data_IF_525212824625
#
_entry.id   IF_525212824625
#
_cell.length_a   1.000
_cell.length_b   1.000
_cell.length_c   1.000
_cell.angle_alpha   90.00
_cell.angle_beta   90.00
_cell.angle_gamma   90.00
#
_symmetry.space_group_name_H-M   'P 1'
#
loop_
_entity.id
_entity.type
_entity.pdbx_description
1 polymer ?
#
# COMPACT_ATOMS: atom_id res chain seq x y z
N UNK A 1 27.06 5.10 72.96
CA UNK A 1 26.49 6.37 73.26
C UNK A 1 26.51 6.98 72.25
N UNK A 2 25.69 6.38 71.04
CA UNK A 2 23.84 7.38 71.17
C UNK A 2 24.50 8.90 71.24
N UNK A 3 23.66 9.45 70.27
CA UNK A 3 22.78 9.35 68.91
C UNK A 3 22.92 10.50 67.74
N UNK A 4 22.68 10.31 66.66
CA UNK A 4 21.65 11.01 66.06
C UNK A 4 22.08 12.66 65.47
N UNK A 5 21.54 13.13 64.65
CA UNK A 5 20.66 13.05 63.09
C UNK A 5 21.76 14.40 62.08
N UNK A 6 21.92 14.23 61.41
CA UNK A 6 21.21 13.83 59.76
C UNK A 6 20.61 15.36 58.76
N UNK A 7 20.61 14.75 57.47
CA UNK A 7 20.26 15.61 56.56
C UNK A 7 21.58 16.82 55.44
N UNK A 8 21.83 16.35 54.56
CA UNK A 8 21.37 15.28 53.12
C UNK A 8 21.85 15.57 52.34
N UNK A 9 22.73 13.89 51.63
CA UNK A 9 23.49 13.94 51.23
C UNK A 9 22.13 13.16 49.81
N UNK A 10 22.24 14.34 48.68
CA UNK A 10 21.28 13.80 47.38
C UNK A 10 22.01 12.82 46.66
N UNK A 11 21.42 11.75 46.72
CA UNK A 11 22.09 10.38 46.27
C UNK A 11 21.72 10.35 44.65
N UNK A 12 22.45 10.51 44.12
CA UNK A 12 22.68 10.44 42.40
C UNK A 12 22.30 9.20 41.94
N UNK A 13 20.83 8.88 41.70
CA UNK A 13 20.47 7.59 40.75
C UNK A 13 21.06 7.80 39.53
N UNK A 14 22.11 6.69 38.91
CA UNK A 14 21.99 6.72 37.57
C UNK A 14 20.69 6.62 36.94
N UNK A 15 20.20 7.78 36.34
CA UNK A 15 19.05 7.84 35.68
C UNK A 15 19.40 6.69 34.01
N UNK A 16 18.56 5.73 34.58
CA UNK A 16 18.05 5.26 33.13
C UNK A 16 17.37 6.00 32.09
N UNK A 17 18.40 6.82 31.16
CA UNK A 17 17.81 7.83 30.32
C UNK A 17 17.72 6.95 29.31
N UNK A 18 16.16 6.78 28.87
CA UNK A 18 15.60 6.59 27.83
C UNK A 18 15.90 5.94 26.85
N UNK A 19 15.31 4.52 27.36
CA UNK A 19 15.25 3.61 26.34
C UNK A 19 13.48 4.13 25.64
N UNK A 20 14.33 4.53 24.13
CA UNK A 20 12.60 4.94 23.86
C UNK A 20 12.18 3.02 23.08
N UNK A 21 10.84 3.24 22.94
CA UNK A 21 9.83 2.42 22.18
C UNK A 21 10.02 2.13 20.79
N UNK A 22 11.14 3.23 20.29
CA UNK A 22 11.64 3.21 18.73
C UNK A 22 12.89 2.01 18.55
N UNK A 23 13.96 1.83 19.52
CA UNK A 23 14.63 0.85 20.05
C UNK A 23 14.28 -0.52 19.47
N UNK A 24 13.16 -0.73 20.29
CA UNK A 24 12.56 -2.27 20.42
C UNK A 24 12.28 -2.30 19.37
N UNK A 25 11.90 -1.48 18.01
CA UNK A 25 11.73 -1.65 16.94
C UNK A 25 13.18 -1.83 15.58
N UNK A 26 14.06 -1.31 16.20
CA UNK A 26 14.91 -1.46 15.11
C UNK A 26 15.62 -2.28 15.16
N UNK A 27 16.20 -2.67 13.94
CA UNK A 27 16.90 -4.10 13.56
C UNK A 27 18.67 -3.78 14.00
N UNK A 28 18.83 -4.57 15.26
CA UNK A 28 20.15 -4.17 16.49
C UNK A 28 21.16 -4.37 15.40
N UNK A 29 22.12 -3.64 16.13
CA UNK A 29 23.47 -2.91 15.17
C UNK A 29 24.52 -4.61 14.69
N UNK A 30 24.43 -5.35 15.01
CA UNK A 30 25.08 -6.64 14.63
C UNK A 30 24.40 -7.39 13.40
N UNK A 31 23.02 -7.53 14.09
CA UNK A 31 21.81 -7.94 12.83
C UNK A 31 22.25 -7.12 11.08
N UNK A 32 22.10 -5.82 11.75
CA UNK A 32 22.13 -5.08 10.20
C UNK A 32 23.53 -4.60 9.69
N UNK A 33 24.64 -5.11 10.38
CA UNK A 33 26.00 -5.30 9.80
C UNK A 33 25.90 -6.39 8.80
N UNK A 34 25.21 -7.91 9.57
CA UNK A 34 25.56 -9.16 8.95
C UNK A 34 24.31 -8.72 7.26
N UNK A 35 23.42 -8.70 7.42
CA UNK A 35 22.40 -8.13 6.62
C UNK A 35 22.75 -7.56 5.53
N UNK A 36 23.50 -6.13 5.78
CA UNK A 36 24.54 -5.54 4.85
C UNK A 36 25.72 -6.14 4.00
N UNK A 37 26.23 -6.84 4.73
CA UNK A 37 26.85 -8.31 4.10
C UNK A 37 26.74 -8.55 2.99
N UNK A 38 25.31 -9.23 3.50
CA UNK A 38 24.73 -10.40 2.76
C UNK A 38 24.12 -10.44 1.29
N UNK A 39 23.54 -8.57 1.81
CA UNK A 39 23.22 -7.55 0.15
C UNK A 39 24.09 -7.03 -0.51
N UNK A 40 25.54 -6.74 0.10
CA UNK A 40 26.54 -6.41 -0.70
C UNK A 40 26.97 -7.55 -1.42
N UNK A 41 27.16 -8.64 -0.85
CA UNK A 41 27.42 -10.03 -1.89
C UNK A 41 26.11 -10.10 -2.46
N UNK A 42 25.08 -9.89 -2.37
CA UNK A 42 24.32 -10.15 -3.27
C UNK A 42 24.03 -9.01 -4.43
N UNK A 43 24.38 -8.33 -4.14
CA UNK A 43 24.46 -6.68 -5.28
C UNK A 43 24.97 -6.71 -6.46
N UNK A 44 25.32 -8.06 -6.96
CA UNK A 44 26.28 -7.96 -8.33
C UNK A 44 25.23 -8.95 -9.38
N UNK A 45 25.16 -8.42 -10.51
CA UNK A 45 24.35 -8.93 -11.99
C UNK A 45 24.03 -10.57 -11.97
N UNK A 46 25.76 -11.02 -11.99
CA UNK A 46 25.92 -12.64 -12.11
C UNK A 46 26.07 -13.54 -11.08
N UNK A 47 25.69 -13.07 -9.89
CA UNK A 47 25.31 -13.46 -8.83
C UNK A 47 23.95 -13.73 -8.61
N UNK A 48 22.96 -13.12 -8.93
CA UNK A 48 21.93 -13.07 -9.18
C UNK A 48 21.10 -14.10 -10.15
N UNK A 49 22.16 -14.23 -11.00
CA UNK A 49 21.66 -14.68 -12.32
C UNK A 49 21.71 -16.29 -11.85
N UNK A 50 23.06 -16.65 -11.53
CA UNK A 50 23.25 -17.52 -10.74
C UNK A 50 22.67 -18.50 -9.67
N UNK A 51 22.37 -17.64 -8.76
CA UNK A 51 20.86 -18.12 -7.65
C UNK A 51 19.61 -17.98 -8.89
N UNK A 52 19.58 -17.29 -9.03
CA UNK A 52 17.83 -17.64 -10.32
C UNK A 52 18.09 -18.72 -10.72
N UNK A 53 19.11 -19.04 -11.05
CA UNK A 53 19.51 -20.13 -11.79
C UNK A 53 19.11 -21.69 -10.82
N UNK A 54 19.59 -21.41 -10.00
CA UNK A 54 19.79 -22.78 -8.98
C UNK A 54 18.77 -23.05 -8.25
N UNK A 55 17.66 -21.66 -8.13
CA UNK A 55 16.48 -21.40 -7.17
C UNK A 55 15.62 -22.38 -8.37
N UNK A 56 15.68 -22.12 -9.48
CA UNK A 56 14.62 -22.83 -10.55
C UNK A 56 15.72 -23.96 -11.31
N UNK A 57 16.12 -24.63 -10.60
CA UNK A 57 16.92 -25.98 -10.97
C UNK A 57 15.77 -27.02 -10.56
N UNK A 58 15.59 -27.71 -11.55
CA UNK A 58 14.84 -29.29 -10.77
C UNK A 58 14.95 -29.84 -9.30
N UNK A 59 16.47 -29.78 -9.59
CA UNK A 59 17.30 -30.26 -8.29
C UNK A 59 17.35 -29.50 -6.92
N UNK A 60 17.26 -27.82 -7.29
CA UNK A 60 17.10 -26.92 -5.97
C UNK A 60 18.74 -26.80 -6.08
N UNK A 61 19.94 -27.26 -7.17
CA UNK A 61 21.09 -27.51 -7.50
C UNK A 61 22.03 -27.10 -8.43
N UNK A 62 22.60 -27.14 -8.62
CA UNK A 62 23.55 -26.55 -10.08
C UNK A 62 25.00 -27.06 -9.24
N UNK A 63 25.72 -27.27 -10.53
CA UNK A 63 26.92 -27.90 -10.88
C UNK A 63 27.61 -26.49 -11.66
N UNK A 64 29.18 -26.52 -11.41
CA UNK A 64 29.81 -24.86 -11.70
C UNK A 64 29.84 -25.20 -13.21
N UNK A 65 29.74 -26.00 -13.73
CA UNK A 65 29.56 -26.29 -15.60
C UNK A 65 27.59 -26.39 -16.08
N UNK A 66 27.36 -26.33 -15.35
CA UNK A 66 25.68 -25.88 -15.81
C UNK A 66 25.77 -24.17 -15.62
N UNK A 67 26.27 -23.87 -14.29
CA UNK A 67 26.52 -22.18 -14.18
C UNK A 67 27.19 -21.31 -14.96
N UNK A 68 28.46 -21.94 -15.88
CA UNK A 68 29.37 -21.28 -16.55
C UNK A 68 28.65 -20.97 -17.69
N UNK A 69 27.58 -22.47 -17.89
CA UNK A 69 26.83 -22.75 -19.51
C UNK A 69 25.92 -21.83 -19.52
N UNK A 70 25.04 -21.48 -18.43
CA UNK A 70 23.45 -20.74 -18.85
C UNK A 70 24.10 -19.07 -18.61
N UNK A 71 25.18 -18.69 -17.75
CA UNK A 71 25.87 -17.29 -17.13
C UNK A 71 26.54 -16.33 -18.41
N UNK A 72 27.28 -17.50 -19.78
CA UNK A 72 28.05 -17.02 -20.78
C UNK A 72 29.09 -16.56 -20.07
N UNK A 73 30.12 -17.30 -19.08
CA UNK A 73 31.50 -16.78 -18.49
C UNK A 73 31.60 -17.68 -17.91
N UNK A 74 33.75 -18.01 -17.76
CA UNK A 74 34.03 -19.04 -17.49
C UNK A 74 34.17 -19.28 -16.26
N UNK A 75 34.28 -21.02 -16.23
CA UNK A 75 34.03 -21.27 -14.99
C UNK A 75 35.27 -20.99 -14.07
N UNK A 76 36.78 -20.36 -13.74
CA UNK A 76 36.82 -19.41 -12.93
C UNK A 76 36.15 -18.35 -12.20
N UNK A 77 35.72 -17.59 -13.18
CA UNK A 77 34.67 -16.42 -13.19
C UNK A 77 33.56 -16.53 -12.05
N UNK A 78 32.85 -17.85 -12.23
CA UNK A 78 31.59 -18.62 -11.56
C UNK A 78 32.47 -19.43 -10.02
N UNK A 79 33.24 -19.69 -9.95
CA UNK A 79 33.88 -20.24 -9.20
C UNK A 79 33.94 -19.37 -8.16
N UNK A 80 34.66 -17.87 -8.40
CA UNK A 80 35.14 -16.98 -7.27
C UNK A 80 34.01 -16.23 -6.83
N UNK A 81 32.93 -16.18 -7.38
CA UNK A 81 31.38 -15.88 -7.45
C UNK A 81 30.71 -16.22 -6.65
N UNK A 82 30.64 -17.76 -6.65
CA UNK A 82 30.50 -18.92 -5.98
C UNK A 82 31.22 -19.12 -4.63
N UNK A 83 32.67 -18.67 -4.51
CA UNK A 83 32.98 -19.14 -3.31
C UNK A 83 32.58 -17.68 -2.16
N UNK A 84 32.45 -16.29 -3.03
CA UNK A 84 32.12 -15.26 -2.18
C UNK A 84 30.49 -15.21 -1.41
N UNK A 85 29.58 -16.25 -2.72
CA UNK A 85 28.45 -16.41 -1.56
C UNK A 85 28.19 -17.26 -0.63
N UNK A 86 29.25 -18.28 -0.79
CA UNK A 86 29.71 -19.47 0.36
C UNK A 86 29.94 -18.74 1.16
N UNK A 87 31.21 -17.86 1.11
CA UNK A 87 31.96 -17.15 2.82
C UNK A 87 30.99 -16.16 3.38
N UNK A 88 29.79 -15.75 2.79
CA UNK A 88 28.79 -15.06 3.18
C UNK A 88 27.29 -15.77 3.74
N UNK A 89 27.61 -17.39 3.41
CA UNK A 89 26.70 -18.55 3.62
C UNK A 89 25.62 -18.36 2.74
N UNK A 90 25.25 -17.57 1.55
CA UNK A 90 24.63 -17.46 0.88
C UNK A 90 24.09 -18.93 0.30
N UNK A 91 25.57 -19.56 -0.14
CA UNK A 91 25.38 -21.05 -0.71
C UNK A 91 26.19 -21.82 0.10
N UNK A 92 25.89 -23.03 -0.06
CA UNK A 92 26.53 -24.27 0.18
C UNK A 92 26.93 -25.23 -0.38
N UNK A 93 28.25 -25.86 -1.10
CA UNK A 93 28.65 -26.72 -2.01
C UNK A 93 28.89 -27.92 -1.29
N UNK A 94 28.54 -29.12 -1.43
CA UNK A 94 28.61 -30.30 -1.93
C UNK A 94 29.51 -31.06 -3.14
N UNK A 95 30.20 -32.00 -3.09
CA UNK A 95 31.24 -32.58 -3.97
C UNK A 95 31.09 -33.98 -4.45
N UNK A 96 30.39 -34.20 -5.48
CA UNK A 96 30.43 -35.26 -5.64
C UNK A 96 30.49 -36.21 -6.86
N UNK A 97 31.76 -36.85 -6.45
CA UNK A 97 33.09 -37.27 -7.59
C UNK A 97 33.88 -36.51 -7.81
N UNK A 98 33.80 -36.15 -8.91
CA UNK A 98 34.51 -35.26 -10.74
C UNK A 98 33.89 -33.76 -10.23
N UNK A 99 32.55 -33.91 -9.91
CA UNK A 99 31.79 -32.22 -9.73
C UNK A 99 31.74 -31.93 -8.39
N UNK A 100 31.10 -30.50 -8.48
CA UNK A 100 31.15 -29.90 -7.23
C UNK A 100 29.49 -29.06 -7.18
N UNK A 101 28.68 -29.28 -6.28
CA UNK A 101 26.98 -28.89 -6.82
C UNK A 101 27.27 -27.73 -5.72
N UNK A 102 26.55 -26.68 -5.69
CA UNK A 102 25.98 -25.62 -4.96
C UNK A 102 24.54 -25.82 -4.97
N UNK A 103 24.00 -25.29 -3.94
CA UNK A 103 22.63 -25.25 -3.57
C UNK A 103 22.77 -23.50 -2.59
N UNK A 104 21.61 -23.13 -2.72
CA UNK A 104 21.13 -21.94 -1.79
C UNK A 104 20.96 -22.62 0.03
N UNK A 105 21.68 -22.03 0.83
CA UNK A 105 21.82 -22.77 1.78
C UNK A 105 20.46 -22.65 2.65
N UNK A 106 20.00 -23.86 3.54
CA UNK A 106 18.52 -23.54 4.04
C UNK A 106 17.92 -23.09 4.59
N UNK A 107 18.83 -21.99 5.58
CA UNK A 107 18.77 -20.95 6.36
C UNK A 107 18.30 -19.75 5.75
N UNK A 108 18.71 -19.09 4.52
CA UNK A 108 18.16 -18.19 3.63
C UNK A 108 17.61 -18.21 2.49
N UNK A 109 17.29 -19.61 1.89
CA UNK A 109 16.29 -19.85 1.06
C UNK A 109 15.34 -18.96 0.62
N UNK A 110 14.44 -19.20 1.15
CA UNK A 110 12.96 -18.38 1.73
C UNK A 110 13.93 -16.81 1.20
N UNK A 111 14.85 -16.36 2.06
CA UNK A 111 14.92 -14.63 1.82
C UNK A 111 15.48 -14.94 0.55
N UNK A 112 16.05 -15.06 -0.04
CA UNK A 112 16.70 -15.14 -1.26
C UNK A 112 15.57 -15.60 -2.59
N UNK A 113 14.91 -16.56 -2.28
CA UNK A 113 13.82 -16.51 -2.87
C UNK A 113 12.80 -15.26 -3.59
N UNK A 114 11.93 -15.24 -2.18
CA UNK A 114 11.31 -13.59 -2.16
C UNK A 114 12.22 -12.32 -2.85
N UNK A 115 13.10 -12.23 -2.16
CA UNK A 115 14.31 -11.23 -2.73
C UNK A 115 14.29 -11.26 -4.27
N UNK A 116 14.48 -12.62 -5.31
CA UNK A 116 14.53 -12.53 -6.36
C UNK A 116 13.41 -12.87 -7.61
N UNK A 117 12.09 -13.23 -6.63
CA UNK A 117 10.44 -12.98 -6.48
C UNK A 117 10.15 -11.56 -6.59
N UNK A 118 10.35 -10.81 -5.63
CA UNK A 118 10.09 -9.45 -5.40
C UNK A 118 10.99 -8.46 -6.00
N UNK A 119 11.99 -8.94 -6.40
CA UNK A 119 12.75 -7.02 -6.70
C UNK A 119 13.12 -7.45 -7.66
N UNK A 120 12.97 -9.01 -8.39
CA UNK A 120 13.78 -8.49 -10.01
C UNK A 120 12.49 -8.07 -10.78
N UNK A 121 11.17 -8.56 -10.79
CA UNK A 121 10.36 -8.20 -11.29
C UNK A 121 9.73 -6.50 -10.92
N UNK A 122 10.09 -5.82 -9.99
CA UNK A 122 10.30 -4.16 -9.89
C UNK A 122 11.19 -3.65 -10.07
N UNK A 123 12.30 -3.99 -10.43
CA UNK A 123 13.34 -3.21 -10.87
C UNK A 123 13.62 -3.56 -12.21
N UNK A 124 12.58 -4.26 -13.06
CA UNK A 124 12.62 -4.22 -14.23
C UNK A 124 11.76 -3.61 -14.37
N UNK A 125 10.30 -3.27 -14.13
CA UNK A 125 9.27 -3.07 -13.92
C UNK A 125 10.02 -1.05 -13.97
N UNK A 126 10.38 -0.77 -13.00
CA UNK A 126 11.18 0.83 -12.42
C UNK A 126 12.09 1.09 -13.50
N UNK A 127 13.08 0.33 -14.63
CA UNK A 127 13.67 0.29 -15.46
C UNK A 127 12.11 0.48 -17.22
N UNK A 128 11.92 -0.18 -17.11
CA UNK A 128 10.76 0.04 -18.34
C UNK A 128 10.23 1.12 -18.00
N UNK A 129 10.14 1.64 -16.78
CA UNK A 129 9.15 3.06 -16.84
C UNK A 129 10.37 4.30 -17.08
N UNK A 130 11.09 3.99 -16.46
CA UNK A 130 12.84 4.99 -17.11
C UNK A 130 12.60 4.64 -18.40
N UNK A 131 12.36 3.72 -19.25
CA UNK A 131 13.25 3.94 -20.63
C UNK A 131 11.64 4.45 -21.80
N UNK A 132 10.84 4.13 -21.31
CA UNK A 132 9.47 4.04 -22.03
C UNK A 132 9.79 5.55 -22.36
N UNK A 133 9.73 6.30 -23.40
CA UNK A 133 9.90 7.72 -23.84
C UNK A 133 8.41 8.49 -23.46
N UNK A 134 8.05 9.31 -23.26
CA UNK A 134 6.99 9.80 -23.16
C UNK A 134 6.61 10.24 -24.19
N UNK A 135 6.37 8.97 -25.07
CA UNK A 135 4.88 9.55 -26.52
C UNK A 135 3.71 9.76 -25.84
N UNK A 136 3.62 11.22 -25.43
CA UNK A 136 2.32 11.85 -25.26
C UNK A 136 1.47 11.35 -26.43
N UNK A 137 0.18 11.43 -26.18
CA UNK A 137 -0.75 11.73 -26.70
C UNK A 137 -0.09 13.13 -27.98
N UNK A 138 -0.49 12.84 -29.31
CA UNK A 138 0.21 13.58 -30.17
C UNK A 138 -0.80 14.82 -29.53
N UNK A 139 -1.84 14.82 -29.31
CA UNK A 139 -3.09 16.36 -28.50
C UNK A 139 -3.35 15.73 -27.66
N UNK A 140 -2.69 16.07 -26.09
CA UNK A 140 -3.70 15.61 -24.87
C UNK A 140 -4.68 17.19 -25.00
N UNK A 141 -4.50 17.82 -25.09
CA UNK A 141 -5.59 18.91 -24.96
C UNK A 141 -6.64 18.58 -25.04
N UNK A 142 -6.72 18.27 -26.86
CA UNK A 142 -8.13 17.62 -27.55
C UNK A 142 -9.13 16.56 -26.68
N UNK A 143 -7.83 15.55 -26.36
CA UNK A 143 -8.56 14.35 -25.55
C UNK A 143 -9.20 15.02 -24.37
N UNK A 144 -8.41 15.59 -23.22
CA UNK A 144 -9.09 16.12 -22.25
C UNK A 144 -10.35 16.67 -23.16
N UNK A 145 -10.21 17.63 -23.42
CA UNK A 145 -11.51 18.04 -24.14
C UNK A 145 -12.46 17.73 -24.29
N UNK A 146 -12.18 16.08 -24.90
CA UNK A 146 -13.70 14.75 -24.84
C UNK A 146 -13.79 14.37 -23.90
N UNK A 147 -12.86 14.27 -22.86
CA UNK A 147 -13.28 13.41 -21.88
C UNK A 147 -14.17 14.87 -20.40
N UNK A 148 -14.03 15.88 -20.94
CA UNK A 148 -14.62 16.96 -20.33
C UNK A 148 -15.98 17.11 -21.09
N UNK A 149 -16.12 17.21 -22.08
CA UNK A 149 -17.72 17.06 -23.21
C UNK A 149 -18.13 15.93 -22.13
N UNK A 150 -17.78 14.48 -22.32
CA UNK A 150 -18.94 13.49 -21.94
C UNK A 150 -18.81 14.03 -20.40
N UNK A 151 -17.93 13.96 -19.32
CA UNK A 151 -18.46 14.62 -18.60
C UNK A 151 -19.29 15.50 -18.14
N UNK A 152 -19.34 16.82 -18.90
CA UNK A 152 -20.55 17.29 -18.97
C UNK A 152 -21.77 16.95 -19.17
N UNK A 153 -21.92 16.34 -19.94
CA UNK A 153 -22.85 16.00 -20.72
C UNK A 153 -23.57 14.47 -19.15
N UNK A 154 -22.86 13.53 -18.12
CA UNK A 154 -22.87 13.45 -16.93
C UNK A 154 -23.23 14.39 -15.87
N UNK A 155 -22.91 15.20 -15.54
CA UNK A 155 -22.87 16.20 -14.70
C UNK A 155 -24.01 17.77 -15.25
N UNK A 156 -24.81 17.29 -15.55
CA UNK A 156 -26.01 18.74 -16.43
C UNK A 156 -25.57 19.80 -14.63
N UNK A 157 -25.67 19.78 -13.42
CA UNK A 157 -25.85 20.19 -12.33
C UNK A 157 -24.89 21.48 -12.18
N UNK A 158 -22.74 20.81 -13.19
CA UNK A 158 -21.94 21.76 -12.52
C UNK A 158 -22.21 22.48 -13.61
N UNK A 159 -21.21 23.24 -14.07
CA UNK A 159 -20.56 24.31 -14.84
C UNK A 159 -19.45 23.78 -16.00
N UNK A 160 -20.01 24.20 -17.08
CA UNK A 160 -18.87 23.44 -17.93
C UNK A 160 -17.08 23.70 -17.31
N UNK A 161 -17.19 24.78 -17.27
CA UNK A 161 -15.50 25.44 -16.78
C UNK A 161 -15.26 24.55 -15.51
N UNK A 162 -15.89 24.24 -14.49
CA UNK A 162 -16.12 23.52 -13.27
C UNK A 162 -15.05 22.22 -13.93
N UNK A 163 -16.10 21.59 -14.60
CA UNK A 163 -15.73 20.55 -15.07
C UNK A 163 -14.36 20.05 -15.81
N UNK A 164 -14.01 20.75 -16.85
CA UNK A 164 -12.81 21.37 -17.76
C UNK A 164 -11.98 21.55 -16.79
N UNK A 165 -11.72 22.13 -15.83
CA UNK A 165 -10.46 22.59 -14.60
C UNK A 165 -10.57 21.11 -14.07
N UNK A 166 -11.54 20.62 -13.49
CA UNK A 166 -11.38 19.17 -12.90
C UNK A 166 -10.49 18.43 -13.83
N UNK A 167 -10.89 18.32 -14.90
CA UNK A 167 -10.17 17.28 -15.79
C UNK A 167 -8.93 17.51 -15.31
N UNK A 168 -8.81 18.75 -16.08
CA UNK A 168 -7.02 19.06 -16.36
C UNK A 168 -6.45 18.83 -15.15
N UNK A 169 -6.85 19.82 -14.12
CA UNK A 169 -5.87 19.40 -12.71
C UNK A 169 -6.08 18.08 -11.88
N UNK A 170 -7.11 16.94 -12.53
CA UNK A 170 -6.51 15.39 -12.20
C UNK A 170 -5.93 14.86 -13.18
N UNK A 171 -5.34 15.40 -14.17
CA UNK A 171 -4.24 14.63 -15.16
C UNK A 171 -3.24 15.51 -14.76
N UNK A 172 -2.87 16.54 -14.44
CA UNK A 172 -1.74 17.22 -13.90
C UNK A 172 -0.90 16.87 -12.85
N UNK A 173 -2.49 16.26 -11.66
CA UNK A 173 -2.10 15.68 -10.77
C UNK A 173 -1.56 13.84 -10.68
N UNK A 174 -2.04 13.72 -11.40
CA UNK A 174 -1.34 12.05 -11.56
C UNK A 174 -0.49 12.18 -12.60
N UNK A 175 -0.10 12.72 -13.69
CA UNK A 175 1.46 13.14 -14.10
C UNK A 175 2.29 12.81 -13.38
N UNK A 176 1.77 14.24 -12.41
CA UNK A 176 3.09 14.27 -11.28
C UNK A 176 3.57 13.00 -10.58
N UNK A 177 2.70 12.40 -9.91
CA UNK A 177 2.85 10.93 -9.36
C UNK A 177 3.75 9.87 -9.97
N UNK A 178 3.74 9.86 -11.22
CA UNK A 178 4.55 9.10 -12.17
C UNK A 178 3.87 7.49 -12.33
N UNK A 179 2.71 7.39 -12.34
CA UNK A 179 1.56 6.33 -12.95
C UNK A 179 1.83 5.99 -13.94
N UNK A 180 1.59 4.59 -14.57
CA UNK A 180 1.50 3.76 -15.30
C UNK A 180 0.84 4.91 -17.02
N UNK A 181 2.29 5.11 -17.92
CA UNK A 181 1.43 6.31 -18.98
C UNK A 181 0.64 5.91 -19.55
N UNK A 182 0.21 3.94 -19.90
CA UNK A 182 -0.23 3.60 -20.80
C UNK A 182 -1.81 4.30 -20.59
N UNK A 183 -1.90 4.17 -18.69
CA UNK A 183 -3.37 4.46 -18.62
C UNK A 183 -4.10 5.85 -18.51
N UNK A 184 -3.14 6.44 -18.29
CA UNK A 184 -3.07 8.16 -18.10
C UNK A 184 -4.86 9.01 -18.30
N UNK A 185 -5.02 8.41 -19.49
CA UNK A 185 -6.34 8.82 -19.85
C UNK A 185 -7.49 8.65 -19.50
N UNK A 186 -7.52 6.98 -19.01
CA UNK A 186 -8.77 6.42 -18.05
C UNK A 186 -8.71 6.76 -16.69
N UNK A 187 -7.88 6.53 -16.23
CA UNK A 187 -7.04 6.84 -14.68
C UNK A 187 -7.76 8.18 -14.66
N UNK A 188 -7.93 9.57 -15.56
CA UNK A 188 -7.78 10.74 -15.56
C UNK A 188 -9.54 10.88 -15.29
N UNK A 189 -10.10 10.17 -16.37
CA UNK A 189 -11.41 10.46 -16.64
C UNK A 189 -11.94 9.58 -15.19
N UNK A 190 -11.62 8.72 -14.55
CA UNK A 190 -12.14 7.92 -13.16
C UNK A 190 -11.71 8.95 -11.72
N UNK A 191 -10.65 9.22 -12.20
CA UNK A 191 -10.43 10.36 -11.17
C UNK A 191 -11.07 11.78 -11.00
N UNK A 192 -11.28 12.11 -12.24
CA UNK A 192 -11.94 13.88 -12.85
C UNK A 192 -13.42 13.11 -11.85
N UNK A 193 -14.01 12.35 -12.85
CA UNK A 193 -15.45 11.66 -12.24
C UNK A 193 -15.94 11.42 -10.90
N UNK A 194 -14.56 11.04 -10.12
CA UNK A 194 -14.80 10.78 -8.71
C UNK A 194 -14.68 12.14 -7.83
N UNK A 195 -14.24 12.66 -8.33
CA UNK A 195 -13.99 14.81 -7.66
C UNK A 195 -14.63 15.55 -7.89
N UNK A 196 -15.80 14.92 -9.56
CA UNK A 196 -17.15 15.54 -9.73
C UNK A 196 -18.14 15.11 -8.73
N UNK A 197 -18.51 14.06 -8.59
CA UNK A 197 -19.18 13.59 -7.22
C UNK A 197 -18.73 14.28 -5.90
N UNK A 198 -17.56 14.34 -5.79
CA UNK A 198 -17.07 14.88 -4.32
C UNK A 198 -17.70 16.29 -4.42
N UNK A 199 -17.32 17.15 -5.43
CA UNK A 199 -17.78 18.25 -5.33
C UNK A 199 -19.39 18.28 -5.69
N UNK A 200 -20.38 17.72 -6.16
CA UNK A 200 -21.56 18.06 -6.67
C UNK A 200 -22.47 17.49 -4.80
N UNK A 201 -21.82 15.84 -3.98
CA UNK A 201 -22.15 16.24 -2.68
C UNK A 201 -21.36 17.18 -1.49
N UNK A 202 -20.55 18.10 -1.93
CA UNK A 202 -20.35 18.77 -0.63
C UNK A 202 -21.31 19.73 -0.24
N UNK A 203 -21.75 20.24 -1.77
CA UNK A 203 -22.88 21.02 -1.20
C UNK A 203 -24.56 20.27 -0.83
N UNK A 204 -24.23 19.56 -0.75
CA UNK A 204 -25.96 18.28 -0.61
C UNK A 204 -26.13 18.25 1.27
N UNK A 205 -26.60 18.16 1.76
CA UNK A 205 -27.15 17.86 3.03
C UNK A 205 -26.35 16.50 3.39
N UNK A 206 -26.04 17.03 4.57
CA UNK A 206 -25.06 15.56 5.29
C UNK A 206 -26.47 14.70 5.74
N UNK A 207 -26.84 15.03 6.56
CA UNK A 207 -27.75 14.27 7.18
C UNK A 207 -29.01 13.39 5.94
N UNK A 208 -29.43 14.08 4.91
CA UNK A 208 -29.99 12.87 4.04
C UNK A 208 -29.29 12.12 3.20
N UNK A 209 -28.07 12.47 3.04
CA UNK A 209 -26.99 11.17 1.92
C UNK A 209 -26.39 10.06 2.86
N UNK A 210 -25.99 9.07 1.98
CA UNK A 210 -24.73 7.77 2.46
C UNK A 210 -23.86 7.83 3.24
N UNK A 211 -23.50 7.89 4.37
CA UNK A 211 -22.33 8.62 4.62
C UNK A 211 -20.92 8.27 4.08
N UNK A 212 -19.85 9.07 3.86
CA UNK A 212 -18.56 9.05 3.68
C UNK A 212 -17.06 9.27 4.04
N UNK A 213 -16.77 8.37 3.66
CA UNK A 213 -15.10 8.06 4.72
C UNK A 213 -14.36 8.06 3.48
N UNK A 214 -13.61 8.74 3.87
CA UNK A 214 -12.00 8.91 3.13
C UNK A 214 -11.30 8.30 4.34
N UNK A 215 -9.94 7.33 3.74
CA UNK A 215 -8.91 6.92 3.93
C UNK A 215 -7.81 7.68 3.83
N UNK A 216 -7.01 7.86 4.13
CA UNK A 216 -5.65 8.52 3.80
C UNK A 216 -4.17 8.01 4.01
N UNK A 217 -3.37 7.45 3.50
CA UNK A 217 -2.09 7.28 3.92
C UNK A 217 -1.06 7.97 3.04
N UNK A 218 0.13 7.76 3.00
CA UNK A 218 1.03 8.37 2.19
C UNK A 218 1.34 7.94 0.76
N UNK A 219 1.34 6.67 0.76
CA UNK A 219 1.25 6.37 -0.68
C UNK A 219 0.35 6.15 -1.77
N UNK A 220 -0.95 6.03 -0.90
CA UNK A 220 -1.86 5.66 -1.45
C UNK A 220 -1.91 4.04 -2.16
N UNK A 221 -0.97 3.31 -1.79
CA UNK A 221 -0.70 1.91 -2.71
C UNK A 221 -1.04 0.98 -1.39
N UNK A 222 -1.30 1.36 -0.38
CA UNK A 222 -1.52 -0.21 0.80
C UNK A 222 -2.67 0.13 1.68
N UNK A 223 -2.34 0.68 2.63
CA UNK A 223 -3.16 0.35 4.30
C UNK A 223 -4.67 1.49 3.37
N UNK A 224 -4.73 2.88 2.92
CA UNK A 224 -5.54 3.62 2.07
C UNK A 224 -6.45 2.71 1.64
N UNK A 225 -6.03 2.03 0.56
CA UNK A 225 -6.36 1.28 -0.46
C UNK A 225 -7.43 0.22 -0.24
N UNK A 226 -6.81 -1.01 0.82
CA UNK A 226 -7.03 -1.82 1.23
C UNK A 226 -8.47 -1.71 2.17
N UNK A 227 -7.98 -0.41 3.20
CA UNK A 227 -8.98 -0.10 4.24
C UNK A 227 -10.49 0.15 3.18
N UNK A 228 -10.25 0.91 2.15
CA UNK A 228 -11.48 1.77 1.33
C UNK A 228 -11.70 0.47 0.56
N UNK A 229 -11.37 -0.68 -0.13
CA UNK A 229 -11.93 -1.88 -0.61
C UNK A 229 -12.59 -2.68 0.87
N UNK A 230 -11.94 -3.37 1.99
CA UNK A 230 -12.57 -3.96 3.25
C UNK A 230 -14.03 -2.75 3.47
N UNK A 231 -14.27 -1.83 3.66
CA UNK A 231 -15.61 -1.02 3.71
C UNK A 231 -16.06 -1.14 2.96
N UNK A 232 -16.27 -0.77 1.59
CA UNK A 232 -16.94 -1.41 0.24
C UNK A 232 -17.42 -2.81 0.66
N UNK A 233 -16.77 -3.76 1.05
CA UNK A 233 -16.75 -5.39 0.60
C UNK A 233 -17.70 -5.66 2.05
N UNK A 234 -17.77 -4.88 3.30
CA UNK A 234 -19.28 -4.62 4.40
C UNK A 234 -19.82 -4.18 4.13
N UNK A 235 -19.34 -2.62 3.81
CA UNK A 235 -20.73 -1.90 3.56
C UNK A 235 -21.45 -1.67 2.38
N UNK A 236 -21.35 -2.01 1.21
CA UNK A 236 -21.60 -2.27 0.08
C UNK A 236 -22.02 -0.53 -0.54
N UNK A 237 -23.11 -0.68 -0.98
CA UNK A 237 -23.70 0.61 -1.07
C UNK A 237 -24.22 1.76 0.04
N UNK A 238 -24.18 1.18 1.21
CA UNK A 238 -24.50 1.81 2.80
C UNK A 238 -23.38 2.89 3.00
N UNK A 239 -22.27 2.78 2.39
CA UNK A 239 -21.35 3.47 3.20
C UNK A 239 -20.78 3.68 1.97
N UNK A 240 -19.96 5.34 1.55
CA UNK A 240 -19.02 5.49 0.57
C UNK A 240 -17.72 5.84 0.84
N UNK A 241 -16.56 4.41 0.25
CA UNK A 241 -15.55 4.76 0.71
C UNK A 241 -14.38 5.69 -0.36
N UNK A 242 -13.58 6.12 -0.21
CA UNK A 242 -12.75 6.46 -1.04
C UNK A 242 -11.15 6.22 -0.67
N UNK A 243 -10.03 6.72 -0.95
CA UNK A 243 -8.62 6.90 -0.65
C UNK A 243 -8.05 7.74 -1.39
N UNK A 244 -6.94 8.02 -0.44
CA UNK A 244 -5.73 8.98 -1.30
C UNK A 244 -4.49 9.13 -0.31
N UNK A 245 -3.89 9.99 -1.51
CA UNK A 245 -1.78 9.77 -0.60
C UNK A 245 -1.86 11.09 -0.46
N UNK A 246 -0.86 11.53 0.22
CA UNK A 246 -0.33 12.75 0.47
C UNK A 246 1.07 12.49 -0.57
N UNK A 247 1.53 11.91 -0.84
CA UNK A 247 2.86 11.37 -1.77
C UNK A 247 2.21 10.07 -2.79
N UNK A 248 1.66 10.28 -3.56
CA UNK A 248 1.14 9.05 -3.91
C UNK A 248 2.12 8.34 -4.79
N UNK A 249 2.31 6.74 -5.02
CA UNK A 249 2.76 6.02 -5.68
C UNK A 249 2.68 5.74 -6.96
N UNK A 250 3.12 5.73 -8.53
CA UNK A 250 2.67 5.24 -9.56
C UNK A 250 2.20 3.65 -9.76
N UNK A 251 1.70 2.99 -8.52
CA UNK A 251 1.18 1.91 -8.61
C UNK A 251 0.23 1.22 -7.05
N UNK A 252 -0.58 0.53 -6.86
CA UNK A 252 -0.66 -0.18 -6.13
C UNK A 252 0.26 -1.14 -5.45
N UNK A 253 0.90 -1.28 -4.72
CA UNK A 253 1.96 -2.42 -4.03
C UNK A 253 1.71 -3.91 -4.09
N UNK A 254 2.41 -5.01 -4.51
CA UNK A 254 2.54 -5.96 -4.68
C UNK A 254 1.88 -6.26 -3.71
N UNK A 255 2.35 -6.47 -2.48
CA UNK A 255 1.81 -7.03 -0.97
C UNK A 255 0.37 -6.95 -1.13
N UNK A 256 -0.31 -6.43 -1.65
CA UNK A 256 -1.42 -5.90 -1.31
C UNK A 256 -2.33 -6.10 -2.29
N UNK A 257 -2.19 -6.05 -3.27
CA UNK A 257 -2.87 -6.32 -4.82
C UNK A 257 -3.90 -7.45 -4.35
N UNK A 258 -2.99 -8.89 -4.10
CA UNK A 258 -4.13 -9.94 -4.12
C UNK A 258 -4.92 -10.23 -2.95
N UNK A 259 -4.89 -9.08 -2.13
CA UNK A 259 -5.88 -8.78 -0.72
C UNK A 259 -6.96 -8.22 -1.69
N UNK A 260 -6.46 -6.89 -2.53
CA UNK A 260 -7.59 -6.44 -3.28
C UNK A 260 -8.43 -7.28 -4.34
N UNK A 261 -7.84 -8.01 -4.85
CA UNK A 261 -8.43 -9.04 -5.81
C UNK A 261 -9.53 -9.91 -5.05
N UNK A 262 -9.10 -10.55 -3.71
CA UNK A 262 -9.97 -11.32 -3.30
C UNK A 262 -11.34 -10.33 -2.08
N UNK A 263 -10.88 -8.99 -2.21
CA UNK A 263 -12.12 -8.40 -1.71
C UNK A 263 -12.84 -7.83 -3.29
N UNK A 264 -12.81 -8.30 -4.36
CA UNK A 264 -13.42 -8.22 -5.47
C UNK A 264 -13.39 -6.79 -6.06
N UNK A 265 -11.80 -5.99 -5.90
CA UNK A 265 -11.33 -5.10 -6.55
C UNK A 265 -10.73 -5.85 -7.58
N UNK A 266 -11.56 -5.07 -8.83
CA UNK A 266 -10.39 -5.19 -9.99
C UNK A 266 -8.96 -4.50 -10.18
N UNK A 267 -7.65 -4.75 -9.90
CA UNK A 267 -6.58 -3.89 -9.74
C UNK A 267 -6.45 -3.69 -11.36
N UNK A 268 -6.76 -4.81 -12.08
CA UNK A 268 -6.01 -4.69 -13.98
C UNK A 268 -7.09 -3.47 -14.35
N UNK A 269 -8.36 -3.40 -13.91
CA UNK A 269 -9.52 -2.79 -14.53
C UNK A 269 -9.74 -1.20 -14.09
N UNK A 270 -8.64 -1.04 -13.23
CA UNK A 270 -8.12 0.77 -12.93
C UNK A 270 -9.12 1.04 -11.66
N UNK A 271 -10.06 -0.35 -11.21
CA UNK A 271 -10.91 0.29 -10.19
C UNK A 271 -10.44 0.76 -8.62
N UNK A 272 -8.86 0.36 -8.96
CA UNK A 272 -7.57 0.92 -7.19
C UNK A 272 -6.41 1.01 -8.16
N UNK A 273 -6.18 2.69 -7.82
CA UNK A 273 -4.98 3.20 -8.16
C UNK A 273 -4.60 4.33 -7.65
N UNK A 274 -3.02 4.79 -7.23
CA UNK A 274 -2.98 5.78 -5.66
C UNK A 274 -3.34 6.96 -6.26
N UNK A 275 -3.93 7.65 -5.69
CA UNK A 275 -4.28 9.13 -6.20
C UNK A 275 -4.34 10.18 -5.13
N UNK A 276 -3.78 11.57 -5.71
CA UNK A 276 -3.23 12.54 -4.91
C UNK A 276 -4.80 13.23 -3.81
N UNK A 277 -4.26 13.39 -2.83
CA UNK A 277 -5.40 13.91 -1.61
C UNK A 277 -5.50 15.63 -2.21
N UNK A 278 -6.91 15.33 -2.79
CA UNK A 278 -7.99 16.50 -3.02
C UNK A 278 -8.95 17.48 -2.00
N UNK A 279 -8.73 18.82 -1.98
CA UNK A 279 -9.75 19.50 -1.55
C UNK A 279 -11.28 19.11 -1.21
N UNK A 280 -11.63 18.44 -2.37
CA UNK A 280 -12.84 18.31 -2.59
C UNK A 280 -13.22 16.67 -2.39
N UNK A 281 -12.72 15.73 -2.09
CA UNK A 281 -12.60 14.65 -1.75
C UNK A 281 -12.77 15.04 -0.06
N UNK A 282 -11.98 15.92 0.38
CA UNK A 282 -12.12 15.97 2.01
C UNK A 282 -13.19 16.80 2.29
N UNK A 283 -13.89 17.72 1.31
CA UNK A 283 -14.92 18.17 1.71
C UNK A 283 -16.34 17.66 1.44
N UNK A 284 -16.21 16.71 0.83
CA UNK A 284 -17.17 15.31 0.66
C UNK A 284 -17.59 14.32 1.95
N UNK A 285 -16.00 13.97 2.14
CA UNK A 285 -16.17 13.35 3.66
C UNK A 285 -16.94 13.86 4.85
N UNK A 286 -17.63 12.60 5.37
CA UNK A 286 -18.19 13.17 7.36
C UNK A 286 -17.20 12.14 7.72
N UNK A 287 -16.14 11.28 7.85
CA UNK A 287 -15.19 10.70 8.36
C UNK A 287 -14.09 10.86 7.26
N UNK A 288 -12.66 11.24 7.85
CA UNK A 288 -11.67 11.42 7.46
C UNK A 288 -10.80 10.38 8.50
N UNK A 289 -9.64 9.27 7.84
CA UNK A 289 -9.04 8.52 8.67
C UNK A 289 -7.55 8.90 7.80
N UNK A 290 -6.72 8.86 8.77
CA UNK A 290 -5.14 9.00 8.50
C UNK A 290 -4.48 8.07 8.46
N UNK A 291 -3.63 7.13 8.08
CA UNK A 291 -2.83 6.33 8.54
C UNK A 291 -1.39 6.20 7.85
N UNK A 292 -1.24 7.10 9.10
CA UNK A 292 0.52 7.30 8.77
C UNK A 292 1.06 8.98 8.08
N UNK A 293 -0.13 9.31 7.42
CA UNK A 293 0.21 10.51 6.73
C UNK A 293 0.43 12.36 7.75
N UNK A 294 0.19 12.16 8.87
CA UNK A 294 -0.20 13.00 9.90
C UNK A 294 -0.55 14.36 9.25
N UNK A 295 0.15 15.23 9.35
CA UNK A 295 -0.29 16.70 9.13
C UNK A 295 -0.92 17.24 7.78
N UNK A 296 -0.99 16.30 6.98
CA UNK A 296 -0.60 16.41 5.57
C UNK A 296 -2.47 17.03 5.17
N UNK A 297 -3.45 16.51 6.26
CA UNK A 297 -4.96 16.54 5.84
C UNK A 297 -5.12 17.47 6.44
N UNK A 298 -5.65 18.61 5.42
CA UNK A 298 -6.72 19.64 6.37
C UNK A 298 -8.14 19.66 6.78
N UNK A 299 -8.08 20.46 8.29
CA UNK A 299 -8.97 20.15 9.51
C UNK A 299 -10.17 20.98 8.94
N UNK A 300 -10.82 20.37 8.50
CA UNK A 300 -12.14 21.42 8.04
C UNK A 300 -13.23 20.91 9.34
N UNK A 301 -14.36 22.09 9.03
CA UNK A 301 -14.92 22.11 10.58
C UNK A 301 -16.07 20.78 10.05
N UNK A 302 -16.86 20.23 11.23
CA UNK A 302 -18.00 19.40 10.52
C UNK A 302 -17.42 18.22 10.44
N UNK A 303 -16.70 17.41 10.38
CA UNK A 303 -16.33 16.59 9.88
C UNK A 303 -15.26 15.50 11.23
N UNK A 304 -15.61 14.55 10.97
CA UNK A 304 -14.65 13.57 12.29
C UNK A 304 -13.57 13.13 11.71
N UNK A 305 -12.64 13.27 12.50
CA UNK A 305 -10.95 13.13 12.21
C UNK A 305 -11.01 11.81 12.90
N UNK A 306 -10.09 10.78 12.50
CA UNK A 306 -9.57 9.46 13.56
C UNK A 306 -8.00 9.71 12.73
N UNK A 307 -7.08 9.18 13.45
CA UNK A 307 -5.48 8.62 13.31
C UNK A 307 -5.55 7.11 14.10
N UNK A 308 -5.41 6.33 12.83
CA UNK A 308 -5.39 4.93 13.15
C UNK A 308 -3.56 4.33 12.62
N UNK A 309 -3.47 4.21 13.89
CA UNK A 309 -1.94 3.64 14.16
C UNK A 309 -2.04 2.38 13.55
N UNK A 310 -1.43 1.62 12.25
CA UNK A 310 -1.31 0.73 11.72
C UNK A 310 0.02 0.45 10.95
N UNK A 311 0.11 -0.95 10.90
CA UNK A 311 1.50 -1.39 10.39
C UNK A 311 1.76 -0.73 8.53
N UNK A 312 2.37 -0.78 8.45
CA UNK A 312 2.76 -0.53 6.38
C UNK A 312 2.77 -2.39 6.01
N UNK A 313 2.10 -2.58 5.35
CA UNK A 313 2.20 -3.92 4.20
C UNK A 313 3.12 -3.60 3.65
N UNK A 314 3.65 -2.70 2.68
CA UNK A 314 5.25 -3.07 2.19
C UNK A 314 6.00 -3.20 2.54
N UNK A 315 6.09 -3.23 4.33
CA UNK A 315 7.47 -3.48 5.00
C UNK A 315 7.33 -4.72 5.84
N UNK A 316 6.34 -5.06 5.47
CA UNK A 316 5.59 -6.74 6.42
C UNK A 316 5.47 -7.93 5.33
N UNK A 317 6.20 -8.77 6.18
CA UNK A 317 6.14 -10.29 5.82
C UNK A 317 4.92 -10.47 5.48
N UNK A 318 4.45 -11.63 4.63
CA UNK A 318 3.02 -12.46 4.34
C UNK A 318 1.87 -12.63 5.69
N UNK A 319 2.65 -12.86 6.84
CA UNK A 319 2.21 -12.83 8.37
C UNK A 319 1.47 -11.77 8.16
N UNK A 320 2.87 -10.81 8.44
CA UNK A 320 2.28 -9.46 8.86
C UNK A 320 1.21 -9.04 8.00
N UNK A 321 1.07 -8.90 6.83
CA UNK A 321 0.55 -8.09 6.14
C UNK A 321 -0.80 -8.80 6.18
N UNK A 322 -0.95 -10.18 6.48
CA UNK A 322 -2.88 -10.51 6.82
C UNK A 322 -2.81 -9.99 8.42
N UNK A 323 -2.20 -9.92 9.53
CA UNK A 323 -2.32 -9.07 10.62
C UNK A 323 -2.67 -7.60 10.42
N UNK A 324 -1.79 -7.29 9.62
CA UNK A 324 -2.28 -5.74 8.78
C UNK A 324 -3.69 -5.63 8.61
N UNK A 325 -3.77 -6.32 7.63
CA UNK A 325 -5.29 -6.49 7.36
C UNK A 325 -6.47 -6.90 8.32
N UNK A 326 -6.43 -7.72 8.85
CA UNK A 326 -7.16 -8.23 10.05
C UNK A 326 -7.09 -6.84 11.25
N UNK A 327 -5.96 -6.48 11.50
CA UNK A 327 -6.47 -5.18 12.43
C UNK A 327 -7.06 -3.77 11.44
N UNK A 328 -7.08 -3.87 10.26
CA UNK A 328 -7.65 -2.62 8.95
C UNK A 328 -8.79 -3.34 9.75
N UNK A 329 -9.18 -4.57 9.08
CA UNK A 329 -11.09 -4.91 9.05
C UNK A 329 -11.48 -4.74 9.89
N UNK A 330 -10.74 -5.25 11.67
CA UNK A 330 -11.52 -4.77 12.99
C UNK A 330 -11.78 -3.29 13.06
N UNK A 331 -11.09 -2.98 12.41
CA UNK A 331 -11.30 -1.31 12.95
C UNK A 331 -12.57 -0.89 11.85
N UNK A 332 -12.47 -1.31 10.39
CA UNK A 332 -13.38 -0.77 9.55
C UNK A 332 -14.91 -1.16 10.18
N UNK A 333 -14.73 -2.52 10.60
CA UNK A 333 -15.91 -2.90 11.23
C UNK A 333 -16.54 -2.75 12.35
N UNK A 334 -15.66 -1.70 13.38
CA UNK A 334 -15.93 -1.03 14.35
C UNK A 334 -16.32 0.57 13.83
N UNK A 335 -15.91 1.14 13.34
CA UNK A 335 -16.47 2.39 12.00
C UNK A 335 -18.02 2.21 11.98
N UNK A 336 -18.33 1.12 11.03
CA UNK A 336 -19.50 0.79 10.24
C UNK A 336 -20.48 0.38 11.20
N UNK A 337 -20.29 -0.25 12.18
CA UNK A 337 -21.01 -0.17 13.17
C UNK A 337 -21.82 1.11 14.22
N UNK A 338 -20.64 2.02 14.14
CA UNK A 338 -21.33 3.40 14.68
C UNK A 338 -21.84 4.37 13.37
N UNK A 339 -21.54 4.15 12.29
CA UNK A 339 -21.89 4.92 10.88
C UNK A 339 -23.12 4.59 10.87
N UNK A 340 -23.98 3.07 10.89
CA UNK A 340 -24.36 2.39 10.54
C UNK A 340 -25.43 1.64 12.08
N UNK A 341 -25.68 2.28 12.88
CA UNK A 341 -26.31 1.93 14.14
C UNK A 341 -28.07 0.69 13.84
N UNK A 342 -27.78 -0.33 14.05
CA UNK A 342 -28.85 -1.25 13.28
C UNK A 342 -30.00 -0.57 14.14
N UNK A 343 -31.34 -0.88 13.10
CA UNK A 343 -32.58 -0.34 13.60
C UNK A 343 -32.75 -0.79 15.15
N UNK A 344 -33.58 -0.17 15.94
CA UNK A 344 -33.94 -0.62 17.23
C UNK A 344 -34.64 -1.83 17.05
N UNK A 345 -34.83 -2.69 17.68
CA UNK A 345 -36.46 -3.47 16.95
C UNK A 345 -37.32 -3.02 17.88
N UNK A 346 -38.26 -2.88 16.69
CA UNK A 346 -39.54 -2.24 16.84
C UNK A 346 -40.42 -3.18 17.84
N UNK A 347 -40.24 -2.26 18.85
CA UNK A 347 -41.35 -2.78 19.85
C UNK A 347 -43.03 -3.19 18.97
N UNK A 348 -43.42 -4.88 19.03
CA UNK A 348 -44.72 -4.85 18.62
C UNK A 348 -45.95 -4.22 19.31
N UNK A 349 -46.19 -2.81 19.30
CA UNK A 349 -47.60 -2.22 20.00
C UNK A 349 -48.12 -1.44 18.83
N UNK A 350 -48.75 -2.08 18.08
CA UNK A 350 -50.28 -1.74 18.05
C UNK A 350 -51.35 -2.34 16.98
N UNK A 351 -51.50 -3.12 17.02
CA UNK A 351 -53.30 -3.96 16.08
C UNK A 351 -54.16 -3.94 16.91
N UNK A 352 -54.56 -2.51 17.45
CA UNK A 352 -55.46 -2.31 17.91
C UNK A 352 -56.54 -1.31 17.40
N UNK A 353 -57.00 -1.12 16.18
CA UNK A 353 -57.79 0.13 15.64
C UNK A 353 -58.43 -1.03 14.19
N UNK A 354 -58.45 -1.53 14.08
CA UNK A 354 -59.48 -2.19 12.99
C UNK A 354 -60.08 -3.35 13.08
N UNK A 355 -61.48 -2.91 14.42
CA UNK A 355 -62.65 -3.98 14.70
C UNK A 355 -63.69 -2.81 15.08
N UNK A 356 -64.48 -2.10 14.23
CA UNK A 356 -65.67 -1.99 14.40
C UNK A 356 -66.53 -0.74 13.36
N UNK A 357 -67.07 -1.12 12.22
CA UNK A 357 -68.54 -0.84 11.62
C UNK A 357 -69.01 -1.88 10.49
N UNK A 358 -69.35 -2.54 11.06
CA UNK A 358 -70.97 -3.03 10.16
C UNK A 358 -72.59 -3.22 11.08
N UNK A 359 -73.41 -2.38 10.83
CA UNK A 359 -74.47 -3.22 10.53
C UNK A 359 -75.11 -3.69 9.32
#
# INVERSE_FOLDING_TARGET
>A
MSALSSSGAVAAVPGTCCASPAEAHAMGSAAAGQVAKMLKALAEPLRLRMLSFITTSSTGEACVCDIAGVADVSQPTVSYHLRVLKDVGIVTSERRGTWVYYRVAPEVREAVSTLLQSFAPSALDARHAARTPLTGLRDVDATLGRVSDDLVAKFPHLAADVVLRTVRESYTALVRNGGLRAHLVPTTQSFAEQRLLDIARAGADRAARVPQVLFVCVADAGRSQLAAALLRHHAGDAVLARSAGSAPAGAVHSAVRYLLADLGVDVDAEEAFPKPLTDDAVRAADVVITMGCRDTCPVLPGRRYEDWVVGDPALASPEGVAAIRDDIDRRVRALLADLLPTPAPTTPDDLSTYQRSTP
#
